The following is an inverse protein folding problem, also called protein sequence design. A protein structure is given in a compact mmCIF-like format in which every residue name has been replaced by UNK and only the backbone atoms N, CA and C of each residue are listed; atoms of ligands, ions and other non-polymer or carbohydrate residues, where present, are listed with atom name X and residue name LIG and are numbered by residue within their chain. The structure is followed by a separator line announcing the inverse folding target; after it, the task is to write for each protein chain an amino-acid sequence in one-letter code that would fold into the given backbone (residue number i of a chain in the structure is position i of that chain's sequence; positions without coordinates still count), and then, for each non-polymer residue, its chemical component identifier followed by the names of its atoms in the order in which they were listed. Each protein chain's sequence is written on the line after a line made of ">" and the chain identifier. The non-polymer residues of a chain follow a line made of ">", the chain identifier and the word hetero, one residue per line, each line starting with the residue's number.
data_IF_473033574253
#
_entry.id   IF_473033574253
#
_cell.length_a   1.000
_cell.length_b   1.000
_cell.length_c   1.000
_cell.angle_alpha   90.00
_cell.angle_beta   90.00
_cell.angle_gamma   90.00
#
_symmetry.space_group_name_H-M   'P 1'
#
loop_
_entity.id
_entity.type
_entity.pdbx_description
1 polymer ?
#
# COMPACT_ATOMS: atom_id res chain seq x y z
N UNK A 1 59.22 31.85 16.03
CA UNK A 1 58.21 31.53 16.48
C UNK A 1 58.23 31.05 18.19
N UNK A 2 57.45 31.52 19.19
CA UNK A 2 57.38 31.12 20.36
C UNK A 2 57.28 29.41 20.64
N UNK A 3 58.27 28.37 21.28
CA UNK A 3 57.99 27.25 21.73
C UNK A 3 56.26 26.74 22.04
N UNK A 4 55.92 28.11 22.71
CA UNK A 4 54.29 27.43 22.49
C UNK A 4 53.30 27.20 21.54
N UNK A 5 54.14 27.98 20.67
CA UNK A 5 53.01 27.69 19.30
C UNK A 5 52.86 26.98 18.54
N UNK A 6 54.13 26.04 18.80
CA UNK A 6 54.51 25.00 18.36
C UNK A 6 53.99 23.84 19.06
N UNK A 7 53.74 23.53 20.28
CA UNK A 7 53.03 22.48 20.80
C UNK A 7 51.47 22.49 20.90
N UNK A 8 51.02 23.85 20.80
CA UNK A 8 49.83 24.26 20.68
C UNK A 8 49.26 23.31 19.21
N UNK A 9 49.87 23.60 18.24
CA UNK A 9 49.87 23.48 16.64
C UNK A 9 49.60 21.48 16.55
N UNK A 10 50.64 21.12 17.21
CA UNK A 10 50.82 19.51 17.34
C UNK A 10 49.70 19.03 18.28
N UNK A 11 49.17 19.75 19.27
CA UNK A 11 47.99 19.17 19.82
C UNK A 11 46.72 19.42 19.36
N UNK A 12 46.89 20.50 18.42
CA UNK A 12 45.65 20.50 17.71
C UNK A 12 45.22 19.37 16.37
N UNK A 13 46.44 19.23 16.24
CA UNK A 13 46.73 18.25 15.46
C UNK A 13 46.14 16.50 15.57
N UNK A 14 46.72 16.49 16.54
CA UNK A 14 46.50 15.69 17.24
C UNK A 14 44.88 15.02 17.66
N UNK A 15 44.09 16.17 18.57
CA UNK A 15 42.92 16.40 19.05
C UNK A 15 42.23 15.93 17.40
N UNK A 16 42.54 16.62 16.04
CA UNK A 16 41.73 16.36 15.14
C UNK A 16 42.07 15.03 14.37
N UNK A 17 42.88 14.47 14.52
CA UNK A 17 43.40 13.20 13.98
C UNK A 17 42.14 12.23 15.34
N UNK A 18 41.94 12.35 16.11
CA UNK A 18 41.44 11.63 17.00
C UNK A 18 39.98 11.61 16.69
N UNK A 19 39.33 13.08 16.70
CA UNK A 19 37.62 13.31 15.84
C UNK A 19 37.59 12.78 14.28
N UNK A 20 38.61 12.76 13.47
CA UNK A 20 38.18 11.71 12.10
C UNK A 20 38.34 10.83 12.56
N UNK A 21 39.11 9.67 13.36
CA UNK A 21 38.85 8.30 13.59
C UNK A 21 37.54 8.02 14.42
N UNK A 22 37.56 9.03 15.17
CA UNK A 22 35.94 8.51 15.44
C UNK A 22 34.90 9.13 14.93
N UNK A 23 34.68 9.89 14.41
CA UNK A 23 33.95 9.77 12.82
C UNK A 23 33.78 8.39 12.03
N UNK A 24 34.69 8.05 11.43
CA UNK A 24 35.08 6.96 11.09
C UNK A 24 34.63 5.86 11.57
N UNK A 25 34.95 5.37 12.82
CA UNK A 25 34.07 4.13 13.51
C UNK A 25 33.14 4.52 13.47
N UNK A 26 32.07 5.76 13.84
CA UNK A 26 30.64 6.27 13.75
C UNK A 26 30.50 5.32 12.63
N UNK A 27 30.82 6.13 11.13
CA UNK A 27 30.56 5.95 9.89
C UNK A 27 30.67 4.20 9.37
N UNK A 28 31.39 3.52 10.22
CA UNK A 28 31.65 1.78 10.21
C UNK A 28 30.70 1.16 11.07
N UNK A 29 30.12 1.99 11.86
CA UNK A 29 29.29 1.42 13.05
C UNK A 29 27.54 0.95 12.29
N UNK A 30 27.47 2.61 11.93
CA UNK A 30 26.54 2.42 11.08
C UNK A 30 26.30 1.71 9.90
N UNK A 31 27.28 1.65 9.17
CA UNK A 31 27.04 1.06 7.92
C UNK A 31 27.04 -0.85 8.57
N UNK A 32 27.78 -0.89 9.54
CA UNK A 32 27.87 -2.47 10.19
C UNK A 32 26.30 -2.39 11.08
N UNK A 33 25.43 -1.36 11.27
CA UNK A 33 24.02 -1.85 11.64
C UNK A 33 23.07 -1.89 10.05
N UNK A 34 23.23 -1.00 9.51
CA UNK A 34 22.23 -1.02 8.23
C UNK A 34 22.37 -1.89 7.28
N UNK A 35 23.78 -2.82 7.34
CA UNK A 35 24.18 -4.44 6.70
C UNK A 35 23.49 -5.17 7.76
N UNK A 36 23.41 -5.03 9.14
CA UNK A 36 22.66 -6.07 9.88
C UNK A 36 20.95 -5.90 10.01
N UNK A 37 20.45 -4.17 9.91
CA UNK A 37 18.89 -4.13 9.89
C UNK A 37 18.57 -4.82 8.48
N UNK A 38 19.11 -4.30 7.10
CA UNK A 38 18.89 -5.11 5.45
C UNK A 38 18.95 -6.56 5.88
N UNK A 39 19.81 -7.06 6.16
CA UNK A 39 19.96 -8.64 6.40
C UNK A 39 18.77 -9.22 7.29
N UNK A 40 18.41 -8.31 8.67
CA UNK A 40 17.40 -8.61 8.75
C UNK A 40 16.11 -8.74 8.50
N UNK A 41 15.66 -7.49 7.83
CA UNK A 41 14.60 -7.05 6.97
C UNK A 41 14.36 -8.16 5.72
N UNK A 42 15.49 -8.34 4.87
CA UNK A 42 15.70 -9.81 3.83
C UNK A 42 14.95 -10.86 4.50
N UNK A 43 15.58 -11.30 5.87
CA UNK A 43 15.48 -12.64 6.33
C UNK A 43 13.82 -12.45 6.62
N UNK A 44 13.26 -11.36 6.94
CA UNK A 44 12.26 -11.37 7.88
C UNK A 44 11.12 -10.78 6.49
N UNK A 45 11.18 -10.44 5.55
CA UNK A 45 10.70 -10.70 4.30
C UNK A 45 10.73 -12.30 3.25
N UNK A 46 11.61 -13.07 3.79
CA UNK A 46 12.22 -13.86 3.22
C UNK A 46 10.88 -15.30 4.06
N UNK A 47 11.39 -15.29 5.03
CA UNK A 47 10.34 -15.91 5.98
C UNK A 47 8.44 -15.22 6.35
N UNK A 48 8.37 -14.10 5.63
CA UNK A 48 6.84 -13.56 5.31
C UNK A 48 6.73 -14.49 4.05
N UNK A 49 7.23 -14.32 3.06
CA UNK A 49 7.14 -15.57 1.41
C UNK A 49 6.98 -16.65 2.12
N UNK A 50 7.86 -17.76 2.94
CA UNK A 50 7.69 -19.05 3.45
C UNK A 50 6.26 -18.55 4.10
N UNK A 51 6.04 -17.96 5.19
CA UNK A 51 4.70 -18.34 5.63
C UNK A 51 3.06 -17.66 4.53
N UNK A 52 3.58 -17.08 3.41
CA UNK A 52 2.57 -16.36 2.70
C UNK A 52 2.27 -18.04 2.06
N UNK A 53 3.36 -18.97 1.32
CA UNK A 53 3.42 -19.89 0.57
C UNK A 53 3.05 -21.03 1.48
N UNK A 54 2.83 -21.25 2.85
CA UNK A 54 2.41 -22.10 4.05
C UNK A 54 1.18 -22.02 4.21
N UNK A 55 0.81 -20.52 4.25
CA UNK A 55 -0.41 -20.12 4.47
C UNK A 55 -1.69 -20.36 3.49
N UNK A 56 -1.32 -20.44 1.77
CA UNK A 56 -1.98 -20.34 0.62
C UNK A 56 -2.01 -22.05 0.76
N UNK A 57 -1.31 -23.08 1.56
CA UNK A 57 -0.93 -24.17 1.21
C UNK A 57 -1.79 -25.50 2.17
N UNK A 58 -2.92 -26.13 2.30
CA UNK A 58 -3.77 -26.46 3.24
C UNK A 58 -4.32 -26.35 4.55
N UNK A 59 -4.05 -27.14 5.45
CA UNK A 59 -4.67 -27.05 6.36
C UNK A 59 -3.47 -27.48 7.50
N UNK A 60 -2.62 -28.06 6.78
CA UNK A 60 -0.83 -28.19 7.27
C UNK A 60 0.02 -27.32 7.52
N UNK A 61 -0.35 -26.57 6.31
CA UNK A 61 0.47 -25.24 6.64
C UNK A 61 -0.01 -24.43 7.76
N UNK A 62 -1.21 -24.28 7.87
CA UNK A 62 -1.57 -23.73 8.94
C UNK A 62 -1.17 -23.98 10.45
N UNK A 63 -1.66 -25.26 10.22
CA UNK A 63 -0.94 -26.04 11.48
C UNK A 63 0.81 -25.76 11.74
N UNK A 64 1.49 -25.91 10.93
CA UNK A 64 3.15 -25.46 11.18
C UNK A 64 3.10 -24.12 11.79
N UNK A 65 2.52 -23.36 11.02
CA UNK A 65 2.77 -21.74 10.94
C UNK A 65 2.44 -21.40 12.51
N UNK A 66 1.29 -22.49 13.55
CA UNK A 66 0.92 -21.87 13.92
C UNK A 66 1.64 -22.00 15.36
N UNK A 67 2.45 -23.14 15.15
CA UNK A 67 3.59 -24.36 16.10
C UNK A 67 4.70 -23.09 15.99
N UNK A 68 4.91 -22.78 14.63
CA UNK A 68 6.27 -21.88 14.58
C UNK A 68 6.23 -20.25 14.93
N UNK A 69 4.62 -19.53 15.13
CA UNK A 69 3.89 -18.27 15.65
C UNK A 69 4.61 -18.54 16.96
N UNK A 70 4.24 -19.56 17.54
CA UNK A 70 4.25 -19.83 18.67
C UNK A 70 5.41 -20.01 19.87
N UNK A 71 6.49 -20.44 18.82
CA UNK A 71 7.89 -20.80 19.54
C UNK A 71 8.75 -19.75 18.95
N UNK A 72 8.22 -18.63 18.12
CA UNK A 72 9.20 -17.57 18.14
C UNK A 72 8.76 -16.68 19.06
N UNK A 73 7.64 -16.62 19.65
CA UNK A 73 6.69 -15.36 20.60
C UNK A 73 7.17 -16.18 22.33
N UNK A 74 7.25 -17.69 22.41
CA UNK A 74 8.33 -18.29 23.60
C UNK A 74 9.70 -17.55 23.55
N UNK A 75 10.14 -17.45 22.78
CA UNK A 75 11.15 -16.46 22.57
C UNK A 75 11.48 -15.19 23.50
N UNK A 76 10.28 -14.34 23.04
CA UNK A 76 9.78 -12.89 22.66
C UNK A 76 10.10 -12.96 24.20
N UNK A 77 8.27 -13.42 24.76
CA UNK A 77 7.90 -13.85 26.44
C UNK A 77 6.98 -14.15 26.02
N UNK A 78 6.55 -14.81 27.37
CA UNK A 78 4.80 -15.45 28.34
C UNK A 78 3.97 -14.43 27.78
N UNK A 79 4.12 -13.10 27.71
CA UNK A 79 3.08 -12.21 27.10
C UNK A 79 2.68 -12.13 25.98
N UNK A 80 3.28 -11.83 25.36
CA UNK A 80 3.54 -12.42 23.55
C UNK A 80 2.84 -13.71 23.37
N UNK A 81 2.71 -14.39 23.64
CA UNK A 81 2.01 -16.07 23.35
C UNK A 81 0.82 -15.97 24.06
N UNK A 82 0.32 -15.39 24.99
CA UNK A 82 -0.87 -15.27 25.38
C UNK A 82 -1.98 -14.16 25.16
N UNK A 83 -0.93 -12.82 24.46
CA UNK A 83 -2.01 -12.28 23.03
C UNK A 83 -2.20 -12.80 21.70
N UNK A 84 -1.31 -13.86 21.42
CA UNK A 84 -1.50 -14.49 20.44
C UNK A 84 -2.47 -15.64 20.32
N UNK A 85 -2.35 -16.37 21.60
CA UNK A 85 -3.42 -17.13 21.39
C UNK A 85 -4.94 -16.67 22.03
N UNK A 86 -4.94 -15.58 22.75
CA UNK A 86 -6.23 -14.36 22.66
C UNK A 86 -6.77 -14.10 21.13
N UNK A 87 -6.11 -13.65 20.25
CA UNK A 87 -6.36 -13.48 19.04
C UNK A 87 -6.63 -14.47 18.20
N UNK A 88 -6.11 -15.72 18.52
CA UNK A 88 -6.54 -16.91 17.86
C UNK A 88 -7.44 -17.63 18.53
N UNK A 89 -8.33 -17.24 19.48
CA UNK A 89 -9.44 -17.35 20.36
C UNK A 89 -10.64 -15.91 19.71
N UNK A 90 -10.12 -15.31 19.22
CA UNK A 90 -11.10 -14.67 18.84
C UNK A 90 -11.40 -14.57 16.97
N UNK A 91 -10.86 -15.73 16.67
CA UNK A 91 -10.81 -16.07 15.20
C UNK A 91 -10.29 -15.34 13.92
N UNK A 92 -9.15 -14.62 14.70
CA UNK A 92 -8.40 -14.33 13.50
C UNK A 92 -7.71 -15.51 13.42
N UNK A 93 -7.15 -15.49 11.70
CA UNK A 93 -6.50 -16.41 11.11
C UNK A 93 -4.59 -16.20 11.97
N UNK A 94 -4.13 -17.46 11.64
CA UNK A 94 -2.83 -17.66 12.95
C UNK A 94 -1.91 -16.18 12.07
N UNK A 95 -1.77 -15.89 10.76
CA UNK A 95 -0.76 -14.99 10.45
C UNK A 95 -1.35 -13.43 11.28
N UNK A 96 -2.66 -13.05 10.99
CA UNK A 96 -3.45 -11.92 11.66
C UNK A 96 -3.34 -11.40 12.76
N UNK A 97 -3.34 -12.84 13.67
CA UNK A 97 -2.86 -12.89 15.01
C UNK A 97 -1.78 -12.47 15.79
N UNK A 98 -0.51 -13.22 14.83
CA UNK A 98 0.84 -13.07 15.34
C UNK A 98 1.02 -11.83 15.18
N UNK A 99 0.87 -11.20 14.22
CA UNK A 99 1.56 -9.34 13.54
C UNK A 99 0.56 -9.06 14.93
N UNK A 100 -0.15 -9.08 15.02
CA UNK A 100 -0.76 -8.12 16.34
C UNK A 100 -0.69 -8.74 17.44
N UNK A 101 -0.24 -9.81 17.77
CA UNK A 101 0.56 -9.88 19.36
C UNK A 101 1.79 -9.08 19.13
N UNK A 102 2.87 -9.83 18.26
CA UNK A 102 4.14 -9.02 17.82
C UNK A 102 4.11 -7.19 18.54
N UNK A 103 3.01 -6.58 17.73
CA UNK A 103 2.68 -5.14 17.79
C UNK A 103 2.90 -4.69 19.07
N UNK A 104 1.77 -5.10 19.93
CA UNK A 104 1.84 -5.26 20.96
C UNK A 104 2.76 -5.56 22.34
N UNK A 105 3.60 -6.54 21.41
CA UNK A 105 4.86 -7.11 22.73
C UNK A 105 5.98 -6.22 22.34
N UNK A 106 6.25 -5.21 20.72
CA UNK A 106 7.04 -4.54 20.89
C UNK A 106 6.67 -3.25 21.82
N UNK A 107 5.84 -2.90 21.68
CA UNK A 107 5.80 -1.45 22.48
C UNK A 107 5.82 -1.80 24.01
N UNK A 108 5.25 -2.50 24.43
CA UNK A 108 5.06 -2.82 25.64
C UNK A 108 6.45 -3.25 26.54
N UNK A 109 7.33 -4.27 25.39
CA UNK A 109 9.12 -4.33 25.72
C UNK A 109 9.61 -3.19 25.81
N UNK A 110 9.44 -1.90 24.85
CA UNK A 110 10.48 -0.63 24.67
C UNK A 110 10.04 0.14 25.76
N UNK A 111 8.42 0.14 26.31
CA UNK A 111 8.28 0.76 27.35
C UNK A 111 8.63 0.50 28.94
N UNK A 112 8.95 -1.22 28.82
CA UNK A 112 9.56 -2.11 30.19
C UNK A 112 11.31 -1.54 30.19
N UNK A 113 11.47 -1.63 29.20
CA UNK A 113 12.83 -1.23 28.84
C UNK A 113 13.05 0.46 29.33
N UNK A 114 12.61 0.87 28.58
CA UNK A 114 12.28 2.64 28.90
C UNK A 114 12.60 2.24 30.59
N UNK A 115 11.29 2.05 31.10
CA UNK A 115 11.31 2.02 32.61
C UNK A 115 12.24 1.38 33.63
N UNK A 116 12.54 0.57 33.32
CA UNK A 116 14.05 0.07 33.44
C UNK A 116 14.96 1.05 33.82
N UNK A 117 15.41 1.66 32.48
CA UNK A 117 16.57 2.78 32.01
C UNK A 117 16.23 3.96 33.29
N UNK A 118 15.01 4.25 32.95
CA UNK A 118 15.10 5.61 33.85
C UNK A 118 14.64 5.25 35.18
N UNK A 119 14.58 3.90 35.77
CA UNK A 119 13.95 3.56 37.45
C UNK A 119 15.97 3.45 37.57
N UNK A 120 16.64 2.71 36.46
CA UNK A 120 18.71 2.73 36.91
C UNK A 120 18.82 3.97 37.08
N UNK A 121 18.35 4.88 36.15
CA UNK A 121 19.15 6.35 36.59
C UNK A 121 18.25 7.39 37.51
N UNK A 122 17.22 6.79 38.50
CA UNK A 122 16.93 7.44 39.52
C UNK A 122 17.50 6.87 40.46
N UNK A 123 17.56 5.54 40.52
CA UNK A 123 18.84 4.51 41.50
C UNK A 123 20.25 5.43 41.54
N UNK A 124 20.78 5.73 40.81
CA UNK A 124 22.02 6.18 40.76
C UNK A 124 22.04 7.76 41.35
N UNK A 125 20.70 8.59 41.10
CA UNK A 125 20.73 9.94 41.44
C UNK A 125 20.53 9.47 42.94
N UNK A 126 19.73 8.84 43.89
CA UNK A 126 19.91 8.49 44.76
C UNK A 126 20.98 7.81 45.85
N UNK A 127 22.03 7.24 45.10
CA UNK A 127 23.28 6.59 45.79
C UNK A 127 23.32 8.05 46.33
N UNK A 128 24.11 7.79 47.98
CA UNK A 128 25.32 9.05 48.35
C UNK A 128 26.51 8.65 47.16
N UNK A 129 26.54 9.70 46.64
CA UNK A 129 27.52 10.00 45.49
C UNK A 129 29.00 9.28 46.40
N UNK A 130 29.45 8.32 45.31
CA UNK A 130 30.90 8.13 45.41
C UNK A 130 32.20 8.93 46.38
N UNK A 131 32.04 10.30 45.91
CA UNK A 131 32.34 11.69 46.30
C UNK A 131 31.68 11.98 47.89
N UNK A 132 30.50 11.48 48.45
CA UNK A 132 30.16 12.29 49.72
C UNK A 132 31.67 10.85 50.62
N UNK A 133 31.13 9.57 50.79
CA UNK A 133 31.99 9.11 50.64
C UNK A 133 33.43 8.70 51.04
N UNK A 134 34.18 9.05 49.77
CA UNK A 134 35.46 9.72 49.43
C UNK A 134 36.22 10.72 50.00
N UNK A 135 34.98 11.92 49.76
CA UNK A 135 35.46 13.13 50.81
C UNK A 135 35.88 12.99 51.85
N UNK A 136 34.82 12.28 52.82
CA UNK A 136 34.46 11.64 54.04
C UNK A 136 35.71 11.33 54.60
N UNK A 137 36.16 10.21 53.68
CA UNK A 137 37.41 9.78 54.11
C UNK A 137 38.94 10.38 53.89
N UNK A 138 38.72 11.09 52.78
CA UNK A 138 40.14 11.96 52.05
C UNK A 138 40.15 12.93 53.11
N UNK A 139 39.38 13.33 53.82
CA UNK A 139 38.71 14.76 55.28
C UNK A 139 39.59 13.38 56.45
N UNK A 140 39.13 12.65 56.74
CA UNK A 140 39.40 11.57 57.58
C UNK A 140 41.26 11.56 57.69
N UNK A 141 41.58 11.21 56.43
CA UNK A 141 43.09 11.20 56.16
C UNK A 141 43.79 12.13 56.50
N UNK A 142 43.24 13.52 55.33
CA UNK A 142 43.97 14.84 55.74
C UNK A 142 44.31 14.76 57.61
N UNK A 143 42.93 14.91 58.47
CA UNK A 143 42.75 15.62 59.37
C UNK A 143 43.93 14.45 60.21
N UNK A 144 43.68 13.06 60.14
CA UNK A 144 44.97 12.40 60.89
C UNK A 144 46.06 12.58 60.39
N UNK A 145 46.74 12.93 58.99
CA UNK A 145 48.14 13.25 58.87
C UNK A 145 48.11 14.94 59.19
N UNK A 146 47.53 15.38 60.09
CA UNK A 146 47.78 17.10 60.34
C UNK A 146 47.68 16.67 62.27
N UNK A 147 47.20 15.58 62.66
CA UNK A 147 47.28 14.97 64.21
C UNK A 147 48.48 14.48 64.19
N UNK A 148 48.83 13.91 63.10
CA UNK A 148 50.10 13.30 63.08
C UNK A 148 51.76 14.08 63.59
N UNK A 149 51.12 15.55 62.27
CA UNK A 149 51.98 16.30 61.97
C UNK A 149 52.29 17.31 63.14
N UNK A 150 51.48 17.36 63.74
CA UNK A 150 51.15 18.59 65.76
C UNK A 150 52.23 17.62 66.21
N UNK A 151 51.66 16.42 66.67
CA UNK A 151 52.23 15.22 67.35
C UNK A 151 53.99 15.74 67.46
N UNK A 152 54.49 15.27 65.94
CA UNK A 152 55.77 15.51 65.50
C UNK A 152 56.40 16.51 65.74
N UNK A 153 55.69 17.44 65.78
CA UNK A 153 56.33 19.24 65.69
C UNK A 153 56.73 18.99 67.34
N UNK A 154 55.42 18.32 68.30
CA UNK A 154 55.89 18.92 69.81
C UNK A 154 56.30 17.98 70.32
N UNK A 155 56.77 16.59 69.93
CA UNK A 155 57.99 15.92 70.49
C UNK A 155 59.15 16.45 69.99
N UNK A 156 59.35 17.30 68.84
CA UNK A 156 60.51 17.70 68.08
C UNK A 156 60.99 19.17 69.36
N UNK A 157 60.01 19.72 69.38
CA UNK A 157 59.85 20.41 70.24
C UNK A 157 60.28 20.40 72.20
N UNK A 158 59.93 19.12 72.04
CA UNK A 158 59.84 18.61 73.67
C UNK A 158 61.30 18.39 73.31
N UNK A 159 62.27 17.71 73.14
CA UNK A 159 63.47 16.97 72.39
C UNK A 159 64.09 18.01 72.37
N UNK A 160 63.98 19.46 71.85
CA UNK A 160 65.05 20.85 71.69
C UNK A 160 64.99 21.56 72.85
N UNK A 161 63.57 21.60 73.55
CA UNK A 161 63.34 22.22 74.72
C UNK A 161 64.42 21.41 75.85
N UNK A 162 64.51 20.26 75.71
CA UNK A 162 65.28 19.27 76.58
C UNK A 162 66.61 19.59 76.96
N UNK A 163 67.30 19.71 75.34
CA UNK A 163 68.66 20.00 74.77
C UNK A 163 68.80 21.25 75.18
N UNK A 164 68.71 22.39 74.99
CA UNK A 164 68.67 23.57 75.52
C UNK A 164 68.23 23.83 76.94
N UNK A 165 67.38 23.21 77.85
CA UNK A 165 66.73 23.16 79.14
C UNK A 165 67.76 22.47 79.89
N UNK A 166 68.64 21.72 79.94
CA UNK A 166 69.81 21.23 80.63
C UNK A 166 70.96 21.97 80.61
N UNK A 167 71.31 22.97 80.19
CA UNK A 167 71.99 24.16 79.60
C UNK A 167 72.23 25.18 81.18
N UNK A 168 71.78 25.31 81.75
CA UNK A 168 71.32 25.92 83.20
C UNK A 168 70.99 24.74 84.00
N UNK A 169 71.72 25.09 85.24
CA UNK A 169 72.01 24.78 87.01
C UNK A 169 72.10 23.20 86.99
N UNK A 170 73.03 22.28 86.45
CA UNK A 170 74.06 21.73 87.63
C UNK A 170 75.11 21.10 86.60
N UNK A 171 76.70 21.76 87.49
CA UNK A 171 77.80 21.21 86.73
C UNK A 171 78.40 20.22 87.34
N UNK A 172 77.90 19.07 86.67
CA UNK A 172 78.32 17.83 87.63
C UNK A 172 78.26 16.03 87.07
N UNK A 173 76.91 15.93 86.36
CA UNK A 173 77.38 14.77 85.88
C UNK A 173 76.59 14.67 84.16
N UNK A 174 77.79 14.66 83.01
CA UNK A 174 77.24 14.20 81.34
C UNK A 174 77.47 12.70 81.99
N UNK A 175 75.94 12.46 81.40
CA UNK A 175 75.37 10.80 81.34
C UNK A 175 76.14 10.50 79.70
N UNK A 176 77.24 9.72 79.24
CA UNK A 176 78.02 9.22 78.18
C UNK A 176 77.39 8.47 77.54
N UNK A 177 76.00 8.77 77.49
CA UNK A 177 75.04 7.59 76.34
C UNK A 177 74.15 8.51 75.81
N UNK A 178 74.58 9.99 76.23
CA UNK A 178 73.69 11.20 75.21
C UNK A 178 74.92 11.40 73.94
N UNK A 179 75.91 11.03 74.00
CA UNK A 179 76.46 11.14 72.82
C UNK A 179 76.73 11.03 71.30
N UNK A 180 75.60 9.89 71.53
CA UNK A 180 74.78 9.50 69.79
C UNK A 180 73.55 10.28 69.70
N UNK A 181 73.42 11.11 70.08
CA UNK A 181 72.10 12.04 69.76
C UNK A 181 72.86 12.33 68.07
N UNK A 182 71.93 12.25 67.34
CA UNK A 182 71.67 13.06 66.19
C UNK A 182 72.23 14.81 66.25
N UNK A 183 72.94 15.20 65.44
CA UNK A 183 73.58 16.55 65.66
C UNK A 183 72.12 17.34 65.11
N UNK A 184 72.56 19.00 66.09
CA UNK A 184 71.33 19.43 65.49
C UNK A 184 70.89 20.31 64.31
N UNK A 185 72.00 19.73 63.14
CA UNK A 185 72.02 19.88 61.71
C UNK A 185 71.29 18.82 61.43
N UNK A 186 71.64 17.46 61.86
CA UNK A 186 70.77 16.11 61.45
C UNK A 186 69.18 15.89 61.84
N UNK A 187 69.12 17.04 63.25
CA UNK A 187 67.65 17.01 63.22
C UNK A 187 66.97 18.10 62.07
N UNK A 188 67.73 19.58 62.11
CA UNK A 188 67.13 20.39 61.30
C UNK A 188 66.95 19.80 59.92
N UNK A 189 67.73 19.40 59.41
CA UNK A 189 67.83 17.88 57.81
C UNK A 189 66.74 17.02 57.89
N UNK A 190 66.46 16.85 59.16
CA UNK A 190 65.24 15.73 59.00
C UNK A 190 63.96 16.61 58.92
N UNK A 191 63.57 17.52 59.81
CA UNK A 191 62.49 18.31 59.38
C UNK A 191 62.37 18.49 58.27
N UNK A 192 63.57 19.69 57.78
CA UNK A 192 63.42 20.07 56.43
C UNK A 192 63.30 19.13 55.56
N UNK A 193 63.45 17.79 55.84
CA UNK A 193 62.86 16.47 54.90
C UNK A 193 61.55 16.15 55.18
N UNK A 194 61.01 16.30 56.25
CA UNK A 194 59.84 15.91 56.53
C UNK A 194 58.77 16.93 56.32
N UNK A 195 59.28 18.32 56.05
CA UNK A 195 58.71 19.48 55.76
C UNK A 195 58.20 19.70 54.20
N UNK A 196 59.25 19.25 53.15
CA UNK A 196 59.60 18.67 52.35
C UNK A 196 58.66 18.04 51.07
N UNK A 197 58.45 16.27 52.05
CA UNK A 197 57.70 15.64 51.75
C UNK A 197 56.58 16.01 51.89
N UNK A 198 55.75 16.53 52.89
CA UNK A 198 53.92 17.25 53.35
C UNK A 198 53.83 18.15 52.26
N UNK A 199 55.00 18.60 51.44
CA UNK A 199 54.53 20.08 50.49
C UNK A 199 54.40 19.10 49.18
N UNK A 200 55.03 18.04 49.36
CA UNK A 200 55.07 17.39 47.77
C UNK A 200 53.63 16.39 47.87
N UNK A 201 53.39 15.90 48.83
CA UNK A 201 52.08 15.29 48.96
C UNK A 201 50.54 16.26 48.96
N UNK A 202 50.71 17.23 49.79
CA UNK A 202 49.65 18.26 49.70
C UNK A 202 49.07 19.07 47.74
N UNK A 203 50.91 19.06 47.25
CA UNK A 203 50.60 19.38 46.16
C UNK A 203 49.82 18.31 45.28
N UNK A 204 50.39 16.57 45.75
CA UNK A 204 49.69 15.61 44.87
C UNK A 204 47.97 15.48 45.25
N UNK A 205 47.67 15.76 46.32
CA UNK A 205 46.29 15.82 46.75
C UNK A 205 45.54 17.11 45.81
N UNK A 206 46.35 18.20 46.60
CA UNK A 206 45.61 19.36 45.44
C UNK A 206 45.07 19.31 44.01
N UNK A 207 46.42 18.37 43.36
CA UNK A 207 46.00 17.97 42.08
C UNK A 207 45.27 17.35 41.75
N UNK A 208 44.74 15.85 42.62
CA UNK A 208 44.07 14.97 42.29
C UNK A 208 42.48 15.65 42.30
N UNK A 209 42.47 16.56 43.61
CA UNK A 209 40.91 17.34 43.46
C UNK A 209 40.95 17.58 42.89
N UNK A 210 41.66 18.70 41.51
CA UNK A 210 41.48 19.57 41.22
C UNK A 210 41.21 18.99 39.77
N UNK A 211 41.63 17.89 39.28
CA UNK A 211 41.32 16.55 38.33
C UNK A 211 40.47 16.07 38.62
N UNK A 212 39.49 16.00 40.00
CA UNK A 212 38.63 15.38 39.94
C UNK A 212 37.42 16.13 39.69
N UNK A 213 37.56 17.71 40.22
CA UNK A 213 36.55 18.65 39.71
C UNK A 213 36.57 18.95 38.03
N UNK A 214 37.18 18.88 37.60
CA UNK A 214 37.39 18.56 36.55
C UNK A 214 36.09 18.28 36.04
N UNK A 215 36.77 16.38 36.33
CA UNK A 215 36.18 15.31 35.66
C UNK A 215 34.97 15.02 36.02
N UNK A 216 34.47 16.01 37.32
CA UNK A 216 33.21 16.43 37.68
C UNK A 216 31.90 17.31 36.44
N UNK A 217 32.64 18.13 36.16
CA UNK A 217 32.28 19.42 35.48
C UNK A 217 31.77 18.77 34.26
N UNK A 218 32.96 17.85 33.28
CA UNK A 218 32.72 17.14 32.31
C UNK A 218 31.55 16.04 32.23
N UNK A 219 31.63 15.63 33.39
CA UNK A 219 30.50 14.35 33.94
C UNK A 219 28.95 15.12 33.86
N UNK A 220 28.89 16.43 34.62
CA UNK A 220 27.38 17.08 34.72
C UNK A 220 27.48 17.94 33.18
N UNK A 221 28.21 18.37 32.81
CA UNK A 221 28.23 18.62 31.27
C UNK A 221 27.55 17.39 30.85
N UNK A 222 28.03 16.35 30.48
CA UNK A 222 27.26 14.80 30.18
C UNK A 222 25.93 14.55 30.42
N UNK A 223 26.07 14.56 31.56
CA UNK A 223 24.43 14.36 32.26
C UNK A 223 23.12 15.40 32.10
N UNK A 224 23.63 16.87 31.84
CA UNK A 224 22.67 17.80 30.87
C UNK A 224 22.52 17.49 29.77
N UNK A 225 23.40 17.09 28.79
CA UNK A 225 23.53 16.84 27.14
C UNK A 225 22.64 15.37 26.76
N UNK A 226 22.59 14.09 28.22
CA UNK A 226 21.66 12.97 28.18
C UNK A 226 20.74 13.61 28.59
N UNK A 227 19.92 14.41 29.41
CA UNK A 227 18.69 14.68 29.68
C UNK A 227 18.40 15.58 29.03
N UNK A 228 18.73 16.43 28.19
CA UNK A 228 18.12 16.82 26.77
C UNK A 228 18.05 16.09 25.51
N UNK A 229 18.97 15.15 25.45
CA UNK A 229 18.70 14.31 24.35
C UNK A 229 17.67 13.35 24.61
N UNK A 230 17.03 12.84 26.21
CA UNK A 230 15.95 12.41 26.46
C UNK A 230 14.67 13.32 26.77
N UNK A 231 14.76 14.10 26.70
CA UNK A 231 13.76 15.46 26.72
C UNK A 231 13.40 15.26 25.16
N UNK A 232 14.39 15.48 24.23
CA UNK A 232 14.16 15.38 23.04
C UNK A 232 12.93 13.97 22.53
N UNK A 233 13.76 13.22 22.92
CA UNK A 233 12.92 11.84 22.09
C UNK A 233 11.47 11.68 23.07
N UNK A 234 11.33 12.08 24.38
CA UNK A 234 9.96 12.07 24.63
C UNK A 234 9.57 12.95 24.01
N UNK A 235 9.95 14.05 23.78
CA UNK A 235 8.65 14.84 22.59
C UNK A 235 8.73 13.98 21.41
N UNK A 236 9.21 13.93 20.69
CA UNK A 236 8.98 12.84 19.65
C UNK A 236 8.14 11.76 19.43
N UNK A 237 8.68 10.88 20.77
CA UNK A 237 7.45 9.89 20.80
C UNK A 237 6.30 10.02 20.87
N UNK A 238 6.24 11.44 22.00
CA UNK A 238 4.81 12.00 22.11
C UNK A 238 3.92 12.64 20.88
N UNK A 239 4.79 13.01 20.04
CA UNK A 239 4.20 13.29 19.04
C UNK A 239 4.45 12.21 17.74
N UNK A 240 5.17 10.83 17.82
CA UNK A 240 4.76 10.19 16.94
C UNK A 240 3.00 9.04 17.54
N UNK A 241 2.81 9.49 18.71
CA UNK A 241 1.45 9.02 19.64
C UNK A 241 0.19 10.08 18.73
N UNK A 242 0.59 10.88 18.46
CA UNK A 242 -0.10 11.68 18.00
C UNK A 242 -0.73 11.27 16.75
N UNK A 243 0.17 10.89 15.83
CA UNK A 243 0.14 10.76 14.12
C UNK A 243 -0.04 9.54 14.40
N UNK A 244 -0.15 8.67 14.82
CA UNK A 244 -0.48 7.27 15.04
C UNK A 244 -1.93 7.46 15.61
N UNK A 245 -2.86 8.07 16.44
CA UNK A 245 -4.07 8.51 16.90
C UNK A 245 -4.86 9.13 15.40
N UNK A 246 -4.24 9.94 15.27
CA UNK A 246 -4.68 10.57 13.77
C UNK A 246 -4.70 9.77 12.59
N UNK A 247 -3.89 9.18 11.99
CA UNK A 247 -3.51 8.13 10.99
C UNK A 247 -5.22 7.11 11.60
N UNK A 248 -5.10 6.24 12.77
CA UNK A 248 -6.26 5.42 13.21
C UNK A 248 -7.86 6.37 13.27
N UNK A 249 -8.10 7.43 13.46
CA UNK A 249 -8.90 8.20 12.82
C UNK A 249 -9.47 8.18 11.14
N UNK A 250 -8.59 8.38 10.65
CA UNK A 250 -8.58 7.85 8.96
C UNK A 250 -8.64 6.91 9.03
N UNK A 251 -8.08 6.26 9.00
CA UNK A 251 -8.62 4.16 8.82
C UNK A 251 -9.89 4.22 9.32
N UNK A 252 -10.68 4.48 10.67
CA UNK A 252 -11.65 4.41 10.93
C UNK A 252 -12.76 4.84 9.93
N UNK A 253 -12.44 6.24 9.42
CA UNK A 253 -13.28 7.07 8.49
C UNK A 253 -13.34 6.30 7.19
N UNK A 254 -12.43 5.85 6.78
CA UNK A 254 -12.25 5.25 5.67
C UNK A 254 -13.33 3.77 5.46
N UNK A 255 -12.69 2.88 6.77
CA UNK A 255 -13.58 1.86 6.80
C UNK A 255 -15.01 2.24 6.48
N UNK A 256 -15.61 3.27 7.39
CA UNK A 256 -17.43 3.73 7.65
C UNK A 256 -17.57 3.91 6.34
N UNK A 257 -16.40 5.06 5.37
CA UNK A 257 -17.01 5.12 4.09
C UNK A 257 -17.05 3.82 3.33
N UNK A 258 -16.60 3.36 3.77
CA UNK A 258 -16.42 2.05 2.46
C UNK A 258 -17.47 0.98 2.80
N UNK A 259 -17.72 0.97 3.96
CA UNK A 259 -19.09 0.16 4.56
C UNK A 259 -20.33 0.85 3.94
N UNK A 260 -20.13 2.09 4.06
CA UNK A 260 -20.75 3.01 3.38
C UNK A 260 -21.60 2.90 1.75
N UNK A 261 -20.24 2.42 1.21
CA UNK A 261 -20.71 2.24 -0.32
C UNK A 261 -20.99 1.03 -0.77
N UNK A 262 -20.09 -0.26 0.07
CA UNK A 262 -20.74 -1.51 -0.25
C UNK A 262 -22.07 -1.39 0.20
N UNK A 263 -23.12 -0.78 0.98
CA UNK A 263 -24.56 -0.89 1.21
C UNK A 263 -25.18 -0.28 0.20
N UNK A 264 -24.68 0.68 -0.66
CA UNK A 264 -24.95 1.81 -1.51
C UNK A 264 -25.33 0.48 -2.95
N UNK A 265 -23.59 0.24 -3.42
CA UNK A 265 -23.57 -1.22 -4.20
C UNK A 265 -24.97 -2.12 -4.07
N UNK A 266 -24.95 -2.98 -2.77
CA UNK A 266 -26.25 -3.56 -2.38
C UNK A 266 -27.44 -3.10 -2.67
N UNK A 267 -28.16 -1.61 -2.58
CA UNK A 267 -29.03 -1.46 -3.24
C UNK A 267 -29.32 -1.09 -4.88
N UNK A 268 -27.89 -0.41 -5.19
CA UNK A 268 -28.30 -0.71 -6.73
C UNK A 268 -28.15 -1.74 -7.65
N UNK A 269 -27.54 -2.91 -7.37
CA UNK A 269 -27.70 -4.45 -7.21
C UNK A 269 -28.85 -5.14 -7.05
N UNK A 270 -30.06 -4.36 -6.02
CA UNK A 270 -31.20 -4.40 -5.86
C UNK A 270 -32.12 -4.19 -6.99
N UNK A 271 -31.85 -3.17 -7.17
CA UNK A 271 -32.85 -2.18 -8.34
C UNK A 271 -32.16 -2.66 -9.27
N UNK A 272 -31.08 -3.09 -9.91
CA UNK A 272 -30.85 -3.43 -11.15
C UNK A 272 -31.76 -4.80 -11.43
N UNK A 273 -32.06 -5.30 -10.39
CA UNK A 273 -31.84 -7.17 -10.40
C UNK A 273 -33.94 -6.60 -10.78
N UNK A 274 -34.36 -5.78 -10.03
CA UNK A 274 -35.83 -5.42 -9.90
C UNK A 274 -35.95 -5.08 -11.41
N UNK A 275 -35.18 -4.30 -12.11
CA UNK A 275 -35.18 -3.85 -13.36
C UNK A 275 -35.45 -4.80 -14.56
N UNK A 276 -34.21 -6.11 -14.32
CA UNK A 276 -34.18 -7.13 -15.26
C UNK A 276 -35.53 -8.12 -15.28
N UNK A 277 -35.98 -8.17 -13.59
CA UNK A 277 -37.29 -9.08 -13.62
C UNK A 277 -38.19 -8.51 -14.13
N UNK A 278 -38.65 -7.13 -14.37
CA UNK A 278 -39.56 -5.69 -14.79
C UNK A 278 -39.34 -5.98 -16.82
N UNK A 279 -37.79 -6.06 -16.82
CA UNK A 279 -37.70 -6.61 -18.59
C UNK A 279 -38.30 -7.71 -19.09
N UNK A 280 -37.96 -8.78 -17.96
CA UNK A 280 -38.59 -9.87 -17.90
C UNK A 280 -39.81 -10.02 -18.47
N UNK A 281 -40.62 -9.28 -17.61
CA UNK A 281 -42.18 -9.43 -17.81
C UNK A 281 -42.23 -8.89 -19.19
N UNK A 282 -42.03 -7.61 -19.44
CA UNK A 282 -42.25 -6.75 -20.37
C UNK A 282 -42.03 -7.74 -21.77
N UNK A 283 -40.91 -8.53 -21.88
CA UNK A 283 -40.58 -9.26 -23.08
C UNK A 283 -41.40 -10.44 -23.25
N UNK A 284 -42.07 -10.89 -22.13
CA UNK A 284 -43.25 -12.06 -21.69
C UNK A 284 -44.26 -11.76 -22.74
N UNK A 285 -44.67 -10.43 -22.23
CA UNK A 285 -45.68 -9.98 -22.68
C UNK A 285 -46.04 -9.28 -23.95
N UNK A 286 -44.81 -8.84 -24.34
CA UNK A 286 -44.62 -8.68 -26.29
C UNK A 286 -44.72 -9.92 -26.92
N UNK A 287 -43.75 -11.41 -26.32
CA UNK A 287 -44.26 -12.86 -27.01
C UNK A 287 -45.51 -12.79 -26.59
N UNK A 288 -46.15 -12.40 -25.91
CA UNK A 288 -47.93 -13.14 -25.56
C UNK A 288 -48.59 -12.31 -26.69
N UNK A 289 -48.52 -11.04 -26.70
CA UNK A 289 -48.60 -10.39 -28.07
C UNK A 289 -48.71 -10.41 -28.97
N UNK A 290 -47.54 -11.10 -29.57
CA UNK A 290 -47.01 -11.32 -30.81
C UNK A 290 -47.65 -12.91 -31.11
N UNK A 291 -47.68 -13.35 -29.99
CA UNK A 291 -48.30 -14.90 -30.66
C UNK A 291 -50.02 -14.38 -30.50
N UNK A 292 -50.84 -13.87 -29.88
CA UNK A 292 -51.88 -13.37 -30.53
C UNK A 292 -51.84 -12.59 -31.87
N UNK A 293 -51.21 -11.88 -32.40
CA UNK A 293 -51.13 -11.08 -33.71
C UNK A 293 -50.73 -12.77 -34.79
N UNK A 294 -49.96 -13.48 -34.47
CA UNK A 294 -50.23 -14.26 -35.13
C UNK A 294 -51.32 -15.34 -35.41
N UNK A 295 -51.95 -15.59 -34.27
CA UNK A 295 -53.22 -16.33 -34.47
C UNK A 295 -53.98 -15.23 -35.26
N UNK A 296 -54.19 -13.95 -35.21
CA UNK A 296 -54.98 -13.47 -35.97
C UNK A 296 -54.61 -13.25 -37.08
N UNK A 297 -53.54 -13.08 -38.34
CA UNK A 297 -52.99 -13.23 -39.00
C UNK A 297 -53.61 -14.63 -39.72
N UNK A 298 -53.48 -15.97 -39.30
CA UNK A 298 -54.25 -17.05 -39.87
C UNK A 298 -55.35 -17.15 -39.48
N UNK A 299 -56.40 -16.53 -38.59
CA UNK A 299 -57.64 -16.07 -38.21
C UNK A 299 -58.22 -15.52 -39.69
N UNK A 300 -57.39 -14.41 -40.08
CA UNK A 300 -57.71 -13.40 -41.34
C UNK A 300 -57.10 -14.51 -42.46
N UNK A 301 -55.90 -15.01 -42.46
CA UNK A 301 -56.24 -16.48 -43.54
C UNK A 301 -57.33 -17.17 -44.12
N UNK A 302 -57.63 -18.05 -43.06
CA UNK A 302 -58.86 -18.50 -43.03
C UNK A 302 -60.27 -18.25 -43.90
N UNK A 303 -60.16 -17.01 -42.94
CA UNK A 303 -61.48 -16.11 -43.61
C UNK A 303 -61.65 -15.40 -44.89
N UNK A 304 -60.12 -14.83 -45.13
CA UNK A 304 -60.07 -14.33 -46.74
C UNK A 304 -60.10 -15.55 -47.72
N UNK A 305 -59.86 -17.09 -47.56
CA UNK A 305 -60.10 -18.43 -48.17
C UNK A 305 -61.79 -18.04 -48.37
N UNK A 306 -62.51 -17.99 -46.85
CA UNK A 306 -63.65 -18.07 -46.68
C UNK A 306 -64.50 -17.29 -47.71
N UNK A 307 -63.70 -15.79 -47.99
CA UNK A 307 -64.61 -15.27 -48.52
C UNK A 307 -64.23 -15.10 -49.65
N UNK A 308 -62.78 -15.52 -50.32
CA UNK A 308 -62.97 -15.67 -51.84
C UNK A 308 -63.51 -16.89 -52.02
N UNK A 309 -63.35 -18.08 -51.49
CA UNK A 309 -64.56 -19.11 -51.87
C UNK A 309 -66.08 -18.78 -51.79
N UNK A 310 -66.66 -17.84 -51.23
CA UNK A 310 -68.16 -17.37 -51.40
C UNK A 310 -68.68 -15.84 -52.46
N UNK A 311 -66.99 -15.41 -52.22
CA UNK A 311 -67.44 -13.71 -52.96
C UNK A 311 -66.88 -14.07 -54.75
N UNK A 312 -66.02 -15.13 -55.16
CA UNK A 312 -65.43 -14.77 -56.74
C UNK A 312 -64.55 -13.85 -56.63
N UNK A 313 -64.23 -13.03 -55.62
CA UNK A 313 -63.25 -11.57 -56.16
C UNK A 313 -62.09 -12.06 -56.38
N UNK A 314 -61.62 -12.14 -57.63
CA UNK A 314 -60.72 -12.50 -58.51
C UNK A 314 -59.32 -11.01 -58.36
N UNK A 315 -58.85 -10.76 -57.30
CA UNK A 315 -58.02 -9.84 -56.99
C UNK A 315 -56.96 -9.83 -56.38
N UNK A 316 -56.21 -11.09 -56.91
CA UNK A 316 -54.30 -11.20 -56.70
C UNK A 316 -53.94 -12.50 -56.58
N UNK A 317 -53.49 -12.87 -57.64
CA UNK A 317 -53.44 -14.44 -58.12
C UNK A 317 -52.04 -14.31 -57.55
N UNK A 318 -51.41 -14.37 -56.17
CA UNK A 318 -49.71 -14.41 -56.02
C UNK A 318 -49.53 -16.33 -56.42
N UNK A 319 -49.17 -15.89 -57.35
CA UNK A 319 -48.60 -17.64 -58.02
C UNK A 319 -47.53 -18.18 -56.51
N UNK A 320 -47.90 -19.43 -56.36
CA UNK A 320 -47.24 -19.92 -55.25
C UNK A 320 -45.46 -20.00 -55.35
N UNK A 321 -44.88 -19.88 -56.53
CA UNK A 321 -43.47 -19.48 -57.61
C UNK A 321 -42.93 -18.23 -56.46
N UNK A 322 -44.25 -17.27 -56.15
CA UNK A 322 -43.10 -16.17 -55.53
C UNK A 322 -42.28 -14.96 -56.42
N UNK A 323 -42.76 -15.10 -57.92
CA UNK A 323 -42.33 -14.49 -58.81
C UNK A 323 -43.30 -13.95 -59.96
N UNK A 324 -43.13 -12.87 -60.01
CA UNK A 324 -44.21 -12.29 -60.64
C UNK A 324 -44.49 -12.50 -62.50
N UNK A 325 -45.52 -13.01 -63.30
CA UNK A 325 -45.70 -13.69 -64.11
C UNK A 325 -45.23 -12.44 -65.25
N UNK A 326 -44.23 -12.93 -66.61
CA UNK A 326 -43.41 -11.88 -67.33
C UNK A 326 -43.65 -12.69 -68.63
N UNK A 327 -44.18 -11.91 -69.65
CA UNK A 327 -43.67 -12.35 -71.02
C UNK A 327 -43.32 -11.21 -71.80
N UNK A 328 -43.29 -11.45 -73.49
CA UNK A 328 -43.12 -10.68 -74.77
C UNK A 328 -43.90 -11.12 -75.56
N UNK A 329 -44.67 -10.14 -75.91
CA UNK A 329 -45.78 -9.96 -77.09
C UNK A 329 -44.78 -10.42 -78.65
N UNK A 330 -45.82 -12.22 -78.48
CA UNK A 330 -45.10 -12.62 -79.65
C UNK A 330 -45.81 -11.52 -81.35
N UNK A 331 -46.83 -11.68 -81.16
CA UNK A 331 -48.12 -11.73 -82.17
C UNK A 331 -49.09 -10.38 -82.14
N UNK A 332 -49.30 -9.53 -82.50
CA UNK A 332 -50.60 -9.08 -82.28
C UNK A 332 -51.33 -8.83 -83.97
N UNK A 333 -53.13 -9.53 -83.50
CA UNK A 333 -53.34 -9.64 -84.32
C UNK A 333 -54.53 -8.46 -84.84
N UNK A 334 -54.65 -8.33 -86.20
CA UNK A 334 -55.75 -7.22 -86.68
C UNK A 334 -56.78 -6.72 -86.00
N UNK A 335 -57.77 -7.71 -85.15
CA UNK A 335 -58.74 -7.06 -84.09
C UNK A 335 -58.29 -6.30 -83.25
N UNK A 336 -56.78 -6.40 -82.91
CA UNK A 336 -56.07 -5.64 -81.61
C UNK A 336 -55.64 -6.75 -80.66
N UNK A 337 -56.19 -7.98 -81.37
CA UNK A 337 -55.74 -8.98 -79.42
C UNK A 337 -54.06 -9.49 -80.11
N UNK A 338 -53.88 -9.02 -78.57
CA UNK A 338 -52.05 -9.26 -78.33
C UNK A 338 -52.00 -10.73 -77.85
N UNK A 339 -50.76 -11.52 -78.05
CA UNK A 339 -50.49 -13.35 -77.78
C UNK A 339 -49.17 -12.47 -77.19
N UNK A 340 -49.30 -13.34 -75.90
CA UNK A 340 -47.89 -13.12 -75.41
C UNK A 340 -47.14 -14.24 -74.97
N UNK A 341 -46.25 -14.79 -74.96
CA UNK A 341 -44.99 -15.71 -74.89
C UNK A 341 -44.59 -15.66 -73.01
N UNK A 342 -44.83 -16.78 -72.28
CA UNK A 342 -44.65 -16.63 -70.83
C UNK A 342 -42.82 -17.04 -71.13
N UNK A 343 -42.12 -16.17 -69.91
CA UNK A 343 -40.90 -16.55 -69.64
C UNK A 343 -40.91 -16.36 -67.72
N UNK A 344 -40.41 -17.35 -67.29
CA UNK A 344 -40.46 -19.00 -67.77
C UNK A 344 -41.78 -19.60 -68.02
N UNK A 345 -41.49 -20.63 -68.85
CA UNK A 345 -43.05 -21.53 -69.66
C UNK A 345 -43.07 -22.23 -68.59
N UNK A 346 -44.44 -22.07 -68.58
CA UNK A 346 -45.37 -23.43 -67.89
C UNK A 346 -45.84 -22.61 -66.53
N UNK A 347 -45.82 -20.61 -66.89
CA UNK A 347 -46.41 -20.68 -65.75
C UNK A 347 -48.40 -20.36 -66.18
N UNK A 348 -49.37 -20.51 -65.81
CA UNK A 348 -50.72 -20.24 -65.95
C UNK A 348 -51.29 -19.18 -65.37
N UNK A 349 -51.75 -17.86 -65.86
CA UNK A 349 -51.90 -16.82 -65.56
C UNK A 349 -53.56 -16.84 -65.29
N UNK A 350 -54.49 -17.00 -64.63
CA UNK A 350 -55.66 -16.64 -64.65
C UNK A 350 -56.04 -15.57 -65.68
N UNK A 351 -57.36 -15.72 -66.30
CA UNK A 351 -58.36 -15.09 -67.36
C UNK A 351 -58.62 -14.05 -66.34
N UNK A 352 -58.97 -12.60 -66.45
CA UNK A 352 -59.53 -11.20 -66.55
C UNK A 352 -57.98 -10.42 -65.72
N UNK A 353 -57.05 -11.38 -65.54
CA UNK A 353 -55.60 -10.44 -65.18
C UNK A 353 -54.89 -9.51 -65.77
N UNK A 354 -54.96 -8.11 -65.13
CA UNK A 354 -53.91 -7.35 -65.90
C UNK A 354 -52.57 -7.12 -65.89
N UNK A 355 -52.24 -6.86 -67.05
CA UNK A 355 -50.45 -6.92 -67.16
C UNK A 355 -50.37 -5.42 -67.53
N UNK A 356 -49.00 -4.93 -67.14
CA UNK A 356 -48.41 -3.63 -67.96
C UNK A 356 -47.57 -3.85 -68.43
N UNK A 357 -47.55 -3.25 -69.78
CA UNK A 357 -46.89 -3.46 -70.92
C UNK A 357 -45.99 -2.54 -71.39
N UNK A 358 -44.60 -2.94 -71.71
CA UNK A 358 -43.67 -1.54 -71.61
C UNK A 358 -42.31 -2.25 -72.46
N UNK A 359 -41.89 -1.49 -73.60
CA UNK A 359 -41.10 -1.03 -74.17
C UNK A 359 -39.74 -1.27 -73.18
N UNK A 360 -39.18 -1.77 -73.73
CA UNK A 360 -37.39 -1.78 -73.33
C UNK A 360 -36.11 -0.92 -74.23
N UNK A 361 -36.66 -1.34 -75.37
CA UNK A 361 -34.98 -0.84 -76.45
C UNK A 361 -36.34 0.16 -77.55
N UNK A 362 -35.41 1.12 -77.44
CA UNK A 362 -34.34 1.58 -77.24
C UNK A 362 -34.64 2.32 -76.01
N UNK A 363 -35.53 2.86 -75.26
CA UNK A 363 -35.64 3.35 -74.31
C UNK A 363 -36.76 2.96 -73.76
N UNK A 364 -37.02 2.37 -72.41
CA UNK A 364 -38.08 1.91 -71.02
C UNK A 364 -39.26 2.78 -71.51
N UNK A 365 -39.73 2.43 -71.67
CA UNK A 365 -41.32 3.31 -72.20
C UNK A 365 -42.85 2.29 -71.84
N UNK A 366 -43.24 2.79 -71.08
CA UNK A 366 -44.90 2.34 -70.71
C UNK A 366 -45.99 2.89 -71.45
N UNK A 367 -46.64 1.63 -72.07
CA UNK A 367 -47.21 1.40 -72.83
C UNK A 367 -48.82 1.10 -72.89
N UNK A 368 -49.25 0.82 -71.47
CA UNK A 368 -50.23 0.30 -71.61
C UNK A 368 -50.58 -0.73 -70.40
N UNK A 369 -51.94 -0.88 -69.96
CA UNK A 369 -52.12 -1.95 -69.40
C UNK A 369 -53.20 -2.88 -70.41
N UNK A 370 -52.56 -4.31 -70.44
CA UNK A 370 -53.47 -5.27 -70.97
C UNK A 370 -54.57 -5.77 -69.89
N UNK A 371 -55.57 -6.78 -70.55
CA UNK A 371 -56.86 -7.78 -69.65
C UNK A 371 -56.07 -8.83 -70.79
N UNK A 372 -55.88 -10.26 -69.59
CA UNK A 372 -55.82 -11.34 -70.36
C UNK A 372 -57.28 -12.22 -70.54
N UNK A 373 -57.67 -12.22 -71.69
CA UNK A 373 -59.06 -12.82 -72.20
C UNK A 373 -58.68 -14.60 -72.27
N UNK A 374 -57.75 -14.91 -72.20
CA UNK A 374 -57.15 -16.86 -72.24
C UNK A 374 -55.75 -16.80 -72.06
N UNK A 375 -55.63 -17.81 -71.01
CA UNK A 375 -54.23 -17.96 -71.10
C UNK A 375 -54.02 -20.13 -70.78
N UNK A 376 -52.87 -20.02 -71.25
CA UNK A 376 -52.38 -21.45 -70.79
C UNK A 376 -51.06 -20.70 -70.63
N UNK A 377 -50.35 -22.47 -70.36
CA UNK A 377 -48.89 -22.89 -70.13
C UNK A 377 -47.91 -22.38 -71.30
N UNK A 378 -48.16 -22.33 -72.30
CA UNK A 378 -47.25 -21.39 -73.49
C UNK A 378 -47.05 -20.25 -73.55
N UNK A 379 -48.47 -19.49 -73.18
CA UNK A 379 -48.72 -18.09 -73.49
C UNK A 379 -49.81 -17.58 -73.15
N UNK A 380 -50.32 -16.31 -73.41
CA UNK A 380 -51.59 -15.58 -73.10
C UNK A 380 -52.18 -14.82 -74.24
N UNK A 381 -53.51 -14.45 -74.09
CA UNK A 381 -54.13 -13.60 -75.45
C UNK A 381 -55.04 -12.67 -74.44
N UNK A 382 -54.31 -11.27 -74.71
CA UNK A 382 -55.30 -10.16 -74.16
C UNK A 382 -55.46 -9.16 -74.82
N UNK A 383 -56.13 -7.99 -74.63
CA UNK A 383 -56.68 -7.00 -75.08
C UNK A 383 -56.28 -5.64 -74.50
N UNK A 384 -55.47 -4.89 -75.01
CA UNK A 384 -54.86 -3.56 -74.38
C UNK A 384 -56.78 -2.70 -73.94
N UNK A 385 -56.41 -2.41 -72.63
CA UNK A 385 -57.52 -1.23 -72.03
C UNK A 385 -57.36 0.03 -72.67
N UNK A 386 -58.34 0.70 -73.48
CA UNK A 386 -58.56 1.75 -74.66
C UNK A 386 -58.46 2.52 -73.29
N UNK A 387 -58.51 2.86 -71.79
CA UNK A 387 -58.30 4.20 -71.43
C UNK A 387 -57.05 4.11 -70.97
N UNK A 388 -56.15 2.95 -70.85
CA UNK A 388 -54.89 2.66 -70.31
C UNK A 388 -53.55 2.78 -71.51
N UNK A 389 -54.02 2.98 -72.56
CA UNK A 389 -53.37 2.91 -74.13
C UNK A 389 -52.48 4.38 -73.96
N UNK A 390 -51.04 4.21 -73.92
CA UNK A 390 -50.93 5.64 -74.14
C UNK A 390 -50.04 5.25 -75.57
N UNK A 391 -49.90 4.33 -76.22
CA UNK A 391 -49.02 4.17 -77.27
C UNK A 391 -49.61 3.04 -77.91
N UNK A 392 -48.85 2.13 -79.12
CA UNK A 392 -48.90 1.44 -80.18
C UNK A 392 -47.80 0.12 -79.85
N UNK A 393 -48.42 -1.27 -78.79
CA UNK A 393 -47.24 -2.12 -78.74
C UNK A 393 -46.93 -2.62 -80.09
N UNK A 394 -45.96 -3.77 -79.97
CA UNK A 394 -45.17 -4.17 -81.18
C UNK A 394 -45.01 -5.41 -80.80
N UNK A 395 -44.48 -6.54 -81.63
CA UNK A 395 -44.19 -7.69 -81.16
C UNK A 395 -42.40 -7.51 -80.45
N UNK A 396 -42.22 -8.15 -79.53
CA UNK A 396 -40.84 -7.91 -78.50
C UNK A 396 -41.05 -7.38 -77.32
N UNK A 397 -42.46 -6.63 -77.22
CA UNK A 397 -42.97 -5.62 -75.93
C UNK A 397 -42.88 -6.43 -75.12
N UNK A 398 -42.91 -6.32 -73.78
CA UNK A 398 -42.79 -6.84 -72.19
C UNK A 398 -44.00 -6.47 -71.40
N UNK A 399 -44.33 -7.89 -71.06
CA UNK A 399 -45.52 -7.97 -70.31
C UNK A 399 -45.54 -8.46 -68.81
N UNK A 400 -46.02 -7.74 -67.58
CA UNK A 400 -45.66 -8.01 -65.88
C UNK A 400 -46.42 -7.60 -64.97
N UNK A 401 -47.17 -8.42 -64.44
CA UNK A 401 -48.02 -7.97 -63.25
C UNK A 401 -47.63 -6.99 -62.07
N UNK A 402 -46.39 -6.92 -61.91
CA UNK A 402 -44.96 -5.84 -61.43
C UNK A 402 -44.80 -5.08 -62.26
N UNK A 403 -44.84 -4.07 -62.01
CA UNK A 403 -43.67 -2.69 -62.55
C UNK A 403 -42.33 -2.37 -61.61
N UNK A 404 -41.67 -3.17 -62.17
CA UNK A 404 -40.51 -3.73 -61.13
C UNK A 404 -39.03 -2.08 -62.06
N UNK A 405 -38.91 -1.19 -60.95
CA UNK A 405 -37.83 -0.54 -61.01
C UNK A 405 -37.05 -0.52 -62.31
N UNK A 406 -36.34 -2.29 -61.96
CA UNK A 406 -35.07 -2.42 -62.96
C UNK A 406 -35.59 -2.31 -64.21
N UNK A 407 -36.55 -2.60 -64.64
CA UNK A 407 -36.79 -2.07 -66.48
C UNK A 407 -36.82 -1.10 -66.58
N UNK A 408 -36.73 0.06 -66.15
CA UNK A 408 -36.47 1.39 -66.18
C UNK A 408 -35.29 1.92 -66.18
N UNK A 409 -34.67 1.09 -65.45
CA UNK A 409 -33.07 1.55 -65.32
C UNK A 409 -32.06 0.95 -66.30
N UNK A 410 -32.25 0.62 -67.49
CA UNK A 410 -31.47 -0.23 -68.37
C UNK A 410 -30.96 0.79 -69.68
N UNK A 411 -30.98 1.85 -69.65
CA UNK A 411 -31.47 2.79 -71.05
C UNK A 411 -29.81 3.49 -70.68
N UNK A 412 -28.99 3.47 -69.52
CA UNK A 412 -28.15 4.40 -69.47
C UNK A 412 -26.49 3.70 -69.81
N UNK A 413 -26.69 2.59 -70.53
CA UNK A 413 -25.16 2.31 -70.68
C UNK A 413 -24.88 2.14 -72.36
#
# INVERSE_FOLDING_TARGET
>A
MPTVGKVLIILIIVVSMLFMWMSLSVLEARNQWDTKVKKKADEAIKMAKEVEILANGSDEGRAEFEKMAKAVLELGSAAGRAEFEKRMSEGFDPKTAFEMAIAVFLDKKAIEDYQKAVAALNALENQPTLEQAQLDRANVAYKAAEDALKRTRDNLDTAYSMFLGQAGQQPGIRDPKVQKGMSVDALRDTVSRVQRAIGAQKTQFETMLSDGEKNFTELADRVKEVQNEATTMQKAAASEELERDERAKEVAQFEADLEKEKQDLVKETKLRDAEKDELAKLQNQFNEALAKCQQFVQIIKVAEIRIDATRGLKTAVVLETGQAPKGKVLQIAEDGTIQIGWDPKGVNVPTGVQLHVYRLDPQAEYLGIMELAKSDTSGAVGRMLPEFRQRSVRPGDEASTEITPESLKKSDR
#
